data_IF_191257027033
#
_entry.id   IF_191257027033
#
_cell.length_a   1.000
_cell.length_b   1.000
_cell.length_c   1.000
_cell.angle_alpha   90.00
_cell.angle_beta   90.00
_cell.angle_gamma   90.00
#
_symmetry.space_group_name_H-M   'P 1'
#
loop_
_entity.id
_entity.type
_entity.pdbx_description
1 polymer ?
#
# COMPACT_ATOMS: atom_id res chain seq x y z
N UNK A 1 17.12 17.83 -21.42
CA UNK A 1 16.30 16.91 -20.74
C UNK A 1 15.29 17.04 -20.74
N UNK A 2 14.63 16.17 -21.12
CA UNK A 2 13.19 15.78 -21.88
C UNK A 2 12.52 15.21 -20.97
N UNK A 3 11.81 15.59 -20.03
CA UNK A 3 10.45 14.51 -19.52
C UNK A 3 9.07 15.05 -19.90
N UNK A 4 9.27 15.16 -20.93
CA UNK A 4 7.68 15.39 -21.43
C UNK A 4 7.04 13.91 -22.77
N UNK A 5 6.55 12.86 -21.71
CA UNK A 5 5.94 11.95 -22.58
C UNK A 5 5.17 11.23 -21.24
N UNK A 6 4.27 11.27 -21.13
CA UNK A 6 3.60 10.17 -20.03
C UNK A 6 3.01 10.35 -19.08
N UNK A 7 2.19 11.28 -18.21
CA UNK A 7 0.90 11.44 -18.31
C UNK A 7 -0.04 9.94 -17.19
N UNK A 8 -0.09 10.10 -15.99
CA UNK A 8 -0.64 9.05 -14.92
C UNK A 8 0.08 7.64 -15.04
N UNK A 9 0.66 7.50 -15.84
CA UNK A 9 1.15 5.67 -15.64
C UNK A 9 2.03 5.19 -14.17
N UNK A 10 2.87 6.45 -13.70
CA UNK A 10 3.56 6.39 -12.65
C UNK A 10 3.14 6.04 -11.56
N UNK A 11 1.83 7.08 -11.41
CA UNK A 11 0.65 7.33 -10.45
C UNK A 11 -0.03 5.64 -10.55
N UNK A 12 -0.42 5.50 -11.79
CA UNK A 12 -1.07 3.73 -11.34
C UNK A 12 0.12 2.75 -10.81
N UNK A 13 1.33 3.10 -11.34
CA UNK A 13 1.98 2.27 -10.98
C UNK A 13 2.62 2.59 -9.34
N UNK A 14 2.27 3.30 -8.81
CA UNK A 14 2.48 3.57 -7.26
C UNK A 14 1.17 2.91 -6.86
N UNK A 15 0.14 3.33 -6.86
CA UNK A 15 -1.20 3.01 -6.92
C UNK A 15 -1.49 1.30 -6.31
N UNK A 16 -0.82 0.35 -7.74
CA UNK A 16 -0.87 -0.89 -7.96
C UNK A 16 0.36 -1.73 -6.68
N UNK A 17 1.81 -0.60 -6.66
CA UNK A 17 2.75 -1.23 -5.29
C UNK A 17 1.86 -0.81 -4.00
N UNK A 18 0.94 -0.06 -3.66
CA UNK A 18 0.58 0.48 -2.73
C UNK A 18 -0.85 -0.68 -2.47
N UNK A 19 -1.48 -1.07 -2.87
CA UNK A 19 -2.53 -2.47 -3.32
C UNK A 19 -1.92 -3.19 -3.12
N UNK A 20 -0.33 -3.69 -3.39
CA UNK A 20 -0.09 -5.06 -3.02
C UNK A 20 0.70 -5.01 -2.14
N UNK A 21 1.34 -3.80 -1.49
CA UNK A 21 1.83 -3.71 -0.58
C UNK A 21 0.74 -3.91 0.75
N UNK A 22 -0.50 -3.51 1.07
CA UNK A 22 -1.32 -3.60 1.58
C UNK A 22 -2.39 -4.98 1.56
N UNK A 23 -2.50 -5.74 0.64
CA UNK A 23 -2.46 -7.06 0.30
C UNK A 23 -1.57 -7.89 1.56
N UNK A 24 0.23 -7.54 0.90
CA UNK A 24 0.73 -8.43 1.91
C UNK A 24 1.01 -8.05 3.20
N UNK A 25 0.67 -6.73 3.57
CA UNK A 25 0.31 -6.51 5.07
C UNK A 25 -0.69 -7.46 5.88
N UNK A 26 -2.01 -7.23 5.25
CA UNK A 26 -3.17 -7.86 5.81
C UNK A 26 -2.95 -9.39 5.88
N UNK A 27 -1.77 -10.17 4.97
CA UNK A 27 -1.60 -11.82 5.16
C UNK A 27 -0.62 -11.95 6.27
N UNK A 28 -0.19 -11.09 6.66
CA UNK A 28 1.39 -11.31 7.82
C UNK A 28 0.42 -11.72 9.28
N UNK A 29 1.33 -13.06 9.60
CA UNK A 29 0.85 -13.22 10.82
C UNK A 29 0.86 -12.56 12.12
N UNK A 30 0.14 -12.33 13.01
CA UNK A 30 -0.28 -11.10 14.37
C UNK A 30 1.69 -11.50 14.94
N UNK A 31 2.27 -12.17 14.79
CA UNK A 31 3.49 -11.91 15.83
C UNK A 31 4.92 -10.92 14.75
N UNK A 32 4.46 -11.26 13.44
CA UNK A 32 4.90 -10.15 12.67
C UNK A 32 4.64 -8.80 12.78
N UNK A 33 3.31 -8.31 12.69
CA UNK A 33 2.70 -7.43 12.62
C UNK A 33 3.26 -6.70 14.08
N UNK A 34 3.22 -7.91 15.17
CA UNK A 34 3.51 -6.74 16.74
C UNK A 34 5.24 -6.65 16.54
N UNK A 35 5.93 -7.30 15.45
CA UNK A 35 7.42 -7.41 15.49
C UNK A 35 7.41 -5.57 14.58
N UNK A 36 6.28 -4.98 13.88
CA UNK A 36 6.36 -3.81 13.25
C UNK A 36 5.59 -3.09 14.17
N UNK A 37 5.29 -3.46 15.20
CA UNK A 37 4.37 -1.94 16.05
C UNK A 37 2.83 -1.95 15.40
N UNK A 38 2.34 -2.63 14.98
CA UNK A 38 1.07 -2.80 14.33
C UNK A 38 0.03 -3.52 14.93
N UNK A 39 -1.07 -2.98 15.08
CA UNK A 39 -1.58 -3.96 15.68
C UNK A 39 -2.81 -4.29 14.45
N UNK A 40 -3.61 -5.65 14.70
CA UNK A 40 -4.92 -5.77 13.26
C UNK A 40 -5.83 -4.61 13.11
N UNK A 41 -5.96 -3.79 13.96
CA UNK A 41 -6.65 -2.69 13.94
C UNK A 41 -6.51 -1.73 13.18
N UNK A 42 -5.13 -1.42 13.29
CA UNK A 42 -4.19 -0.41 12.08
C UNK A 42 -3.81 -1.49 11.22
N UNK A 43 -3.55 -2.31 10.77
CA UNK A 43 -3.77 -3.19 9.51
C UNK A 43 -5.12 -2.70 8.72
N UNK A 44 -6.34 -3.33 9.53
CA UNK A 44 -7.42 -3.60 8.83
C UNK A 44 -8.11 -1.96 8.58
N UNK A 45 -7.70 -0.99 8.85
CA UNK A 45 -7.70 0.57 8.94
C UNK A 45 -6.83 1.16 7.72
N UNK A 46 -5.78 0.40 7.42
CA UNK A 46 -4.87 0.72 6.26
C UNK A 46 -5.30 -0.12 4.91
N UNK A 47 -5.78 -1.25 5.59
CA UNK A 47 -6.17 -1.83 4.07
C UNK A 47 -7.42 -1.91 3.32
N UNK A 48 -8.41 -0.43 4.36
CA UNK A 48 -9.66 -0.32 4.16
C UNK A 48 -9.71 1.13 3.26
N UNK A 49 -8.02 1.69 3.26
CA UNK A 49 -7.71 2.82 2.36
C UNK A 49 -8.26 2.71 0.93
N UNK A 50 -8.72 3.50 0.07
CA UNK A 50 -9.41 3.36 -1.50
C UNK A 50 -7.47 3.22 -1.88
N UNK A 51 -7.84 2.59 -3.54
CA UNK A 51 -6.35 2.08 -3.87
C UNK A 51 -5.87 3.54 -4.64
N UNK A 52 -7.00 4.37 -4.90
CA UNK A 52 -5.99 6.10 -4.95
C UNK A 52 -5.51 6.96 -4.15
N UNK A 53 -5.32 6.42 -2.94
CA UNK A 53 -5.04 7.11 -1.57
C UNK A 53 -4.20 6.44 -0.76
N UNK A 54 -2.81 7.48 -1.03
CA UNK A 54 -1.69 7.08 -0.33
C UNK A 54 -1.57 6.87 1.02
#
# INVERSE_FOLDING_TARGET
MTHSALGFLPLLARWRENAQGRSRLARLPEGALKDLGLSKADVWAEVQKPFWKE
#
